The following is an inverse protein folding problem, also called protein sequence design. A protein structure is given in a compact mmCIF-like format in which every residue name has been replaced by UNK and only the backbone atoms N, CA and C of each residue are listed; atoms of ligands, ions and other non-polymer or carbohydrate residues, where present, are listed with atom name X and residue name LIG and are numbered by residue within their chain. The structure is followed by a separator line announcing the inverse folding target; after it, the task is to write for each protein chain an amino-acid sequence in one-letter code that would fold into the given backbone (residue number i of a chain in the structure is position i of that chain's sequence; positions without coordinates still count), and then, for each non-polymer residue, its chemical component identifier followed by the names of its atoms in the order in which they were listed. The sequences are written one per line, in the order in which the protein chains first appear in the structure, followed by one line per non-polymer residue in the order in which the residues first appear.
data_IF_508021332454
#
_entry.id   IF_508021332454
#
_cell.length_a   1.000
_cell.length_b   1.000
_cell.length_c   1.000
_cell.angle_alpha   90.00
_cell.angle_beta   90.00
_cell.angle_gamma   90.00
#
_symmetry.space_group_name_H-M   'P 1'
#
loop_
_entity.id
_entity.type
_entity.pdbx_description
1 polymer ?
#
# COMPACT_ATOMS: atom_id res chain seq x y z
N UNK A 1 -7.35 9.12 33.12
CA UNK A 1 -8.76 8.46 32.20
C UNK A 1 -8.16 7.77 31.10
N UNK A 2 -7.87 6.27 31.13
CA UNK A 2 -6.97 5.68 30.48
C UNK A 2 -7.43 5.58 28.81
N UNK A 3 -6.23 5.24 28.15
CA UNK A 3 -5.77 4.73 26.57
C UNK A 3 -6.74 3.30 26.28
N UNK A 4 -7.26 3.10 27.06
CA UNK A 4 -8.41 1.61 26.88
C UNK A 4 -9.32 1.62 25.70
N UNK A 5 -10.07 2.48 25.54
CA UNK A 5 -10.85 2.55 24.40
C UNK A 5 -10.62 2.41 22.93
N UNK A 6 -9.48 2.50 22.26
CA UNK A 6 -8.91 2.15 20.82
C UNK A 6 -8.91 0.60 20.70
N UNK A 7 -9.91 0.03 21.19
CA UNK A 7 -10.07 -1.62 20.63
C UNK A 7 -9.72 -1.63 19.09
N UNK A 8 -7.73 -1.89 18.40
CA UNK A 8 -7.95 -1.95 17.47
C UNK A 8 -9.07 -2.89 17.14
N UNK A 9 -9.74 -2.18 16.17
CA UNK A 9 -11.00 -3.25 15.36
C UNK A 9 -10.32 -3.70 14.26
N UNK A 10 -10.20 -4.87 14.62
CA UNK A 10 -9.85 -6.31 13.71
C UNK A 10 -10.46 -5.98 12.61
N UNK A 11 -10.36 -5.55 11.59
CA UNK A 11 -11.02 -5.51 10.58
C UNK A 11 -11.59 -7.46 10.37
N UNK A 12 -12.95 -7.35 10.40
CA UNK A 12 -13.44 -8.28 10.74
C UNK A 12 -13.00 -9.10 9.24
N UNK A 13 -12.82 -10.81 9.42
CA UNK A 13 -12.73 -11.48 8.01
C UNK A 13 -13.58 -11.55 7.45
N UNK A 14 -13.33 -10.04 6.18
CA UNK A 14 -14.34 -9.99 5.35
C UNK A 14 -14.19 -11.33 4.45
N UNK A 15 -15.48 -12.00 3.30
CA UNK A 15 -15.43 -12.60 2.55
C UNK A 15 -14.16 -12.42 1.52
N UNK A 16 -14.01 -13.03 0.77
CA UNK A 16 -13.07 -13.19 -0.36
C UNK A 16 -12.97 -11.72 -1.39
N UNK A 17 -14.45 -12.25 -2.03
CA UNK A 17 -15.42 -11.15 -2.45
C UNK A 17 -15.67 -9.90 -2.05
N UNK A 18 -15.44 -9.29 -1.04
CA UNK A 18 -15.58 -8.06 -0.04
C UNK A 18 -14.19 -8.11 -0.18
N UNK A 19 -13.02 -8.56 0.43
CA UNK A 19 -11.97 -7.95 0.36
C UNK A 19 -11.17 -7.58 -1.22
N UNK A 20 -11.17 -8.53 -1.73
CA UNK A 20 -11.50 -7.88 -3.57
C UNK A 20 -11.49 -6.98 -4.11
N UNK A 21 -13.10 -6.59 -3.65
CA UNK A 21 -14.00 -5.16 -4.22
C UNK A 21 -13.02 -3.78 -3.51
N UNK A 22 -12.66 -4.01 -1.97
CA UNK A 22 -11.86 -2.97 -1.18
C UNK A 22 -10.40 -2.80 -2.07
N UNK A 23 -10.08 -4.13 -2.35
CA UNK A 23 -8.32 -3.61 -3.03
C UNK A 23 -8.73 -2.92 -4.43
N UNK A 24 -9.24 -3.68 -4.98
CA UNK A 24 -9.64 -2.93 -6.43
C UNK A 24 -10.03 -1.45 -5.92
N UNK A 25 -11.07 -0.91 -5.26
CA UNK A 25 -11.49 0.41 -4.81
C UNK A 25 -10.15 1.49 -4.46
N UNK A 26 -9.03 0.72 -3.72
CA UNK A 26 -7.80 0.84 -2.87
C UNK A 26 -7.29 1.63 -4.29
N UNK A 27 -7.08 0.32 -5.03
CA UNK A 27 -6.03 0.77 -6.29
C UNK A 27 -6.13 1.64 -7.31
N UNK A 28 -7.82 1.91 -7.50
CA UNK A 28 -8.38 3.21 -8.09
C UNK A 28 -7.50 4.11 -7.21
N UNK A 29 -8.19 4.45 -6.42
CA UNK A 29 -8.10 5.37 -5.56
C UNK A 29 -6.70 5.72 -5.53
N UNK A 30 -6.07 5.19 -5.27
CA UNK A 30 -4.32 5.12 -5.22
C UNK A 30 -3.39 6.08 -6.74
N UNK A 31 -4.34 5.31 -7.82
CA UNK A 31 -3.95 5.29 -8.76
C UNK A 31 -4.70 6.88 -9.28
N UNK A 32 -5.94 7.06 -9.11
CA UNK A 32 -6.24 8.33 -9.28
C UNK A 32 -5.19 9.80 -8.48
N UNK A 33 -5.08 9.57 -7.65
CA UNK A 33 -4.37 10.21 -6.28
C UNK A 33 -2.38 10.25 -7.18
N UNK A 34 -1.87 9.25 -7.43
CA UNK A 34 -1.08 9.48 -8.26
C UNK A 34 -0.88 10.02 -9.37
N UNK A 35 -2.02 10.00 -10.40
CA UNK A 35 -2.17 10.76 -11.38
C UNK A 35 -2.49 12.25 -11.55
N UNK A 36 -3.38 12.51 -10.25
CA UNK A 36 -2.97 13.81 -9.73
C UNK A 36 -1.77 14.86 -9.62
N UNK A 37 -1.65 14.43 -8.68
CA UNK A 37 -0.15 14.54 -8.49
C UNK A 37 1.38 14.58 -9.54
N UNK A 38 0.95 13.95 -10.05
CA UNK A 38 1.82 13.86 -11.42
C UNK A 38 1.28 14.68 -12.37
N UNK A 39 0.21 15.45 -12.58
CA UNK A 39 -0.30 16.43 -13.19
C UNK A 39 -0.65 17.68 -12.12
N UNK A 40 -0.34 17.87 -11.18
CA UNK A 40 0.61 18.94 -10.64
C UNK A 40 1.63 19.23 -10.01
N UNK A 41 2.45 18.19 -10.69
CA UNK A 41 3.92 18.30 -10.46
C UNK A 41 3.94 18.01 -8.51
N UNK A 42 2.96 17.66 -7.78
CA UNK A 42 3.26 17.35 -6.67
C UNK A 42 4.31 16.38 -6.41
N UNK A 43 4.98 16.42 -5.80
CA UNK A 43 6.00 15.06 -5.46
C UNK A 43 5.11 14.36 -4.65
N UNK A 44 5.18 12.78 -5.39
CA UNK A 44 4.80 11.68 -5.14
C UNK A 44 4.86 11.58 -3.93
N UNK A 45 4.16 11.41 -2.57
CA UNK A 45 4.91 10.81 -1.70
C UNK A 45 4.91 9.86 -1.11
N UNK A 46 5.85 9.05 -0.68
CA UNK A 46 6.63 8.50 -0.68
C UNK A 46 5.29 7.25 0.26
N UNK A 47 4.40 7.53 1.06
CA UNK A 47 3.73 6.79 1.34
C UNK A 47 2.47 6.11 0.36
N UNK A 48 2.06 7.06 -0.42
CA UNK A 48 1.26 6.55 -1.53
C UNK A 48 2.03 5.65 -2.34
N UNK A 49 2.83 5.26 -2.83
CA UNK A 49 3.86 4.53 -3.56
C UNK A 49 3.90 3.18 -2.72
N UNK A 50 4.27 3.68 -1.66
CA UNK A 50 4.02 2.32 0.06
C UNK A 50 2.56 1.65 -0.05
N UNK A 51 1.51 2.58 0.11
CA UNK A 51 0.35 1.99 0.54
C UNK A 51 -0.09 1.30 -1.08
N UNK A 52 0.00 2.13 -2.57
CA UNK A 52 -0.05 1.30 -3.63
C UNK A 52 0.39 0.12 -3.40
N UNK A 53 1.52 -0.22 -3.28
CA UNK A 53 2.37 -1.54 -3.19
C UNK A 53 1.94 -2.76 -2.43
N UNK A 54 1.40 -1.94 -1.43
CA UNK A 54 0.76 -2.65 -0.32
C UNK A 54 -0.91 -3.36 -1.13
N UNK A 55 -1.14 -2.17 -1.60
CA UNK A 55 -2.37 -3.05 -2.48
C UNK A 55 -2.63 -3.56 -3.54
N UNK A 56 -1.43 -3.55 -4.58
CA UNK A 56 -1.14 -5.06 -5.47
C UNK A 56 -0.85 -5.72 -4.66
N UNK A 57 -0.07 -6.07 -3.93
CA UNK A 57 0.25 -7.32 -2.82
C UNK A 57 -0.97 -8.09 -2.36
N UNK A 58 -2.10 -7.28 -2.21
CA UNK A 58 -3.43 -7.89 -1.81
C UNK A 58 -4.54 -8.25 -3.20
N UNK A 59 -3.82 -7.65 -4.10
CA UNK A 59 -4.20 -8.19 -5.56
C UNK A 59 -4.13 -9.29 -6.07
N UNK A 60 -2.99 -9.73 -5.40
CA UNK A 60 -1.58 -10.67 -6.24
C UNK A 60 -0.72 -10.03 -7.34
N UNK A 61 -0.76 -8.96 -7.98
CA UNK A 61 -0.06 -8.65 -8.08
C UNK A 61 1.10 -7.76 -7.93
N UNK A 62 2.21 -9.30 -7.84
CA UNK A 62 3.32 -8.73 -6.95
C UNK A 62 4.32 -7.72 -8.11
N UNK A 63 4.05 -7.99 -9.11
CA UNK A 63 4.94 -7.39 -9.98
C UNK A 63 5.29 -5.80 -10.27
N UNK A 64 3.33 -5.22 -9.79
CA UNK A 64 3.20 -3.94 -9.51
C UNK A 64 3.90 -3.80 -8.39
N UNK A 65 3.61 -4.27 -7.47
CA UNK A 65 3.89 -4.50 -6.27
C UNK A 65 5.22 -3.77 -5.35
N UNK A 66 6.25 -4.85 -6.67
CA UNK A 66 7.19 -4.39 -6.56
C UNK A 66 7.94 -3.53 -7.11
N UNK A 67 7.11 -3.14 -8.17
CA UNK A 67 7.51 -1.51 -8.74
C UNK A 67 7.34 -0.05 -8.16
N UNK A 68 6.14 -0.01 -7.36
CA UNK A 68 5.82 0.41 -6.53
C UNK A 68 6.76 0.54 -5.62
N UNK A 69 7.18 -0.11 -4.63
CA UNK A 69 7.84 -0.34 -3.43
C UNK A 69 9.38 0.03 -3.62
N UNK A 70 9.59 -0.26 -5.19
CA UNK A 70 11.93 0.03 -5.55
C UNK A 70 11.40 1.13 -5.64
N UNK A 71 10.43 2.00 -6.03
CA UNK A 71 10.47 3.45 -6.28
C UNK A 71 10.75 4.56 -4.93
N UNK A 72 10.70 3.85 -3.83
CA UNK A 72 10.95 4.18 -2.50
C UNK A 72 12.12 4.72 -2.05
N UNK A 73 12.62 6.00 -1.42
CA UNK A 73 13.64 6.64 -1.20
C UNK A 73 14.32 6.11 -0.20
N UNK A 74 15.65 5.60 -0.05
CA UNK A 74 16.65 5.46 1.13
C UNK A 74 16.34 6.00 2.72
N UNK A 75 16.04 7.33 1.94
CA UNK A 75 15.94 8.42 3.41
C UNK A 75 14.39 8.24 3.62
N UNK A 76 13.15 7.42 3.22
CA UNK A 76 11.77 7.03 3.33
C UNK A 76 11.61 6.72 4.45
N UNK A 77 10.92 7.36 5.61
CA UNK A 77 10.25 6.14 6.33
C UNK A 77 9.62 4.95 6.23
N UNK A 78 8.97 4.63 5.46
CA UNK A 78 8.48 3.70 4.49
C UNK A 78 9.59 2.45 3.36
N UNK A 79 10.87 2.78 3.67
CA UNK A 79 11.69 2.43 3.00
C UNK A 79 12.18 0.98 3.76
N UNK A 80 12.10 0.74 4.94
CA UNK A 80 12.92 -0.33 5.82
C UNK A 80 11.33 -1.22 5.50
N UNK A 81 10.44 -1.15 5.46
CA UNK A 81 9.21 -1.83 5.35
C UNK A 81 8.61 -2.24 3.74
N UNK A 82 9.04 -1.27 2.98
CA UNK A 82 8.89 -1.90 1.76
C UNK A 82 10.26 -2.82 1.19
N UNK A 83 11.53 -2.63 1.88
CA UNK A 83 12.59 -3.69 1.62
C UNK A 83 12.35 -5.27 2.23
N UNK A 84 11.59 -4.99 2.95
CA UNK A 84 11.03 -6.28 3.72
C UNK A 84 9.96 -6.93 3.14
N UNK A 85 9.07 -6.48 2.57
CA UNK A 85 8.33 -7.05 1.84
C UNK A 85 8.67 -7.51 0.81
N UNK A 86 9.77 -6.59 -0.05
CA UNK A 86 10.37 -7.21 -1.43
C UNK A 86 11.06 -8.98 -1.28
N UNK A 87 12.06 -8.67 -0.14
CA UNK A 87 12.90 -9.67 0.27
C UNK A 87 11.44 -11.05 1.09
N UNK A 88 10.27 -10.42 1.15
CA UNK A 88 9.23 -11.63 1.17
C UNK A 88 8.89 -12.12 -0.32
N UNK A 89 8.29 -11.31 -1.01
CA UNK A 89 8.48 -11.76 -2.59
C UNK A 89 9.47 -12.60 -3.07
N UNK A 90 10.45 -12.41 -2.76
CA UNK A 90 11.89 -13.03 -3.30
C UNK A 90 12.20 -14.52 -2.81
N UNK A 91 11.26 -14.55 -1.69
CA UNK A 91 11.78 -16.11 -1.30
C UNK A 91 11.01 -16.91 -1.53
N UNK A 92 10.04 -16.60 -2.77
CA UNK A 92 8.31 -17.43 -3.00
C UNK A 92 8.39 -17.50 -4.46
#
# INVERSE_FOLDING_TARGET
LGLSLLKVSRVPDLAPSVTEKYVQEAIQTLNQAKRLSLKYQLSQADRDRYFLGIAYEFAGDIRMARSEMAAIPSGSKFYPDSQKLRRKWDKN
#
